data_IF_196510407018
#
_entry.id   IF_196510407018
#
_cell.length_a   1.000
_cell.length_b   1.000
_cell.length_c   1.000
_cell.angle_alpha   90.00
_cell.angle_beta   90.00
_cell.angle_gamma   90.00
#
_symmetry.space_group_name_H-M   'P 1'
#
loop_
_entity.id
_entity.type
_entity.pdbx_description
1 polymer ?
#
# COMPACT_ATOMS: atom_id res chain seq x y z
N UNK A 1 -6.75 -9.62 -5.61
CA UNK A 1 -7.88 -8.40 -4.31
C UNK A 1 -7.57 -7.33 -4.75
N UNK A 2 -8.87 -6.56 -5.04
CA UNK A 2 -8.57 -5.16 -4.61
C UNK A 2 -9.36 -4.79 -3.48
N UNK A 3 -7.57 -3.45 -3.02
CA UNK A 3 -8.20 -2.80 -2.15
C UNK A 3 -8.30 -1.24 -2.58
N UNK A 4 -9.54 -0.58 -2.02
CA UNK A 4 -9.77 0.75 -2.61
C UNK A 4 -9.86 1.56 -1.46
N UNK A 5 -9.56 2.64 -0.99
CA UNK A 5 -9.71 3.49 0.44
C UNK A 5 -9.11 4.90 0.10
N UNK A 6 -8.76 5.57 1.30
CA UNK A 6 -8.73 7.00 0.89
C UNK A 6 -7.03 7.12 1.07
N UNK A 7 -6.30 7.59 0.70
CA UNK A 7 -4.56 7.82 1.06
C UNK A 7 -4.35 8.68 1.88
N UNK A 8 -3.76 8.08 3.35
CA UNK A 8 -3.86 9.14 4.56
C UNK A 8 -2.36 8.92 4.41
N UNK A 9 -1.28 8.22 4.76
CA UNK A 9 0.15 9.20 4.29
C UNK A 9 0.84 8.02 3.19
N UNK A 10 1.59 8.59 2.29
CA UNK A 10 3.01 7.98 1.72
C UNK A 10 4.21 8.02 2.01
N UNK A 11 4.91 7.29 1.57
CA UNK A 11 6.66 7.67 1.93
C UNK A 11 6.96 7.03 0.76
N UNK A 12 7.87 7.58 -0.42
CA UNK A 12 8.41 7.68 -1.53
C UNK A 12 10.06 7.16 -1.11
N UNK A 13 10.29 6.19 -2.36
CA UNK A 13 11.97 6.31 -1.95
C UNK A 13 12.39 4.89 -1.62
N UNK A 14 11.37 4.33 -1.00
CA UNK A 14 11.71 2.91 0.00
C UNK A 14 12.60 1.80 -0.86
N UNK A 15 13.07 0.82 -0.47
CA UNK A 15 13.53 -0.47 -1.01
C UNK A 15 13.25 -1.84 0.07
N UNK A 16 12.92 -2.67 -0.49
CA UNK A 16 12.72 -3.88 -0.34
C UNK A 16 13.37 -5.89 -1.25
N UNK A 17 13.52 -6.40 -0.06
CA UNK A 17 13.42 -7.24 -0.87
C UNK A 17 12.02 -8.07 -1.05
N UNK A 18 11.62 -8.19 -2.34
CA UNK A 18 10.41 -9.38 -2.21
C UNK A 18 10.30 -10.31 -3.16
N UNK A 19 10.06 -11.03 -3.10
CA UNK A 19 10.41 -12.63 -3.67
C UNK A 19 11.78 -13.36 -4.40
N UNK A 20 12.50 -12.54 -3.69
CA UNK A 20 14.04 -12.75 -3.60
C UNK A 20 14.72 -11.56 -4.56
N UNK A 21 14.19 -10.56 -5.52
CA UNK A 21 14.46 -9.27 -6.30
C UNK A 21 14.52 -8.27 -5.16
N UNK A 22 15.10 -7.25 -5.57
CA UNK A 22 14.65 -6.08 -5.01
C UNK A 22 14.01 -5.25 -5.82
N UNK A 23 13.08 -4.80 -5.05
CA UNK A 23 11.92 -4.00 -5.62
C UNK A 23 11.85 -2.48 -4.91
N UNK A 24 11.77 -1.19 -5.31
CA UNK A 24 11.29 0.11 -5.24
C UNK A 24 10.20 -0.09 -4.63
N UNK A 25 9.34 0.84 -3.58
CA UNK A 25 8.28 0.92 -2.80
C UNK A 25 7.63 2.13 -2.48
N UNK A 26 6.62 2.48 -2.47
CA UNK A 26 5.95 3.58 -1.96
C UNK A 26 5.13 2.43 -0.26
N UNK A 27 5.62 3.42 0.51
CA UNK A 27 4.35 2.94 1.80
C UNK A 27 3.64 3.54 1.79
N UNK A 28 2.50 3.04 2.12
CA UNK A 28 1.37 4.05 2.16
C UNK A 28 0.64 3.29 3.33
N UNK A 29 -0.16 4.41 3.71
CA UNK A 29 -1.50 4.13 4.93
C UNK A 29 -2.76 4.02 4.36
N UNK A 30 -3.68 3.65 4.33
CA UNK A 30 -5.25 3.38 3.09
C UNK A 30 -6.40 3.50 4.65
N UNK A 31 -7.10 4.50 4.86
CA UNK A 31 -8.11 4.46 5.21
C UNK A 31 -9.43 3.73 4.45
N UNK A 32 -10.04 2.42 5.17
CA UNK A 32 -11.26 1.54 4.30
C UNK A 32 -11.80 2.16 3.67
N UNK A 33 -12.76 2.40 2.59
CA UNK A 33 -13.91 2.55 2.01
C UNK A 33 -15.08 2.51 3.21
N UNK A 34 -15.54 1.76 3.40
CA UNK A 34 -16.82 0.69 4.18
C UNK A 34 -16.65 1.93 5.69
N UNK A 35 -15.12 1.08 6.36
CA UNK A 35 -14.88 1.83 7.72
C UNK A 35 -13.99 2.75 7.56
N UNK A 36 -14.02 4.04 7.45
CA UNK A 36 -12.46 4.95 7.84
C UNK A 36 -11.73 5.13 8.81
N UNK A 37 -12.31 4.45 10.00
CA UNK A 37 -11.57 4.24 11.34
C UNK A 37 -10.79 2.49 11.40
N UNK A 38 -11.11 1.92 10.13
CA UNK A 38 -9.66 0.94 9.88
C UNK A 38 -8.91 1.58 9.05
N UNK A 39 -7.73 1.15 9.56
CA UNK A 39 -6.75 1.66 8.91
C UNK A 39 -5.92 0.18 7.69
N UNK A 40 -4.76 0.58 7.10
CA UNK A 40 -4.07 -0.66 6.53
C UNK A 40 -3.10 0.50 5.96
N UNK A 41 -2.18 -0.73 6.47
CA UNK A 41 -0.68 -0.81 5.87
C UNK A 41 -0.30 -1.42 4.53
N UNK A 42 -0.03 -0.37 3.41
CA UNK A 42 -0.06 -0.80 2.41
C UNK A 42 2.04 -0.76 1.63
N UNK A 43 2.14 -1.86 0.75
CA UNK A 43 2.91 -1.28 0.04
C UNK A 43 3.30 -1.32 -1.24
N UNK A 44 2.94 -0.85 -1.89
CA UNK A 44 3.06 -0.05 -3.31
C UNK A 44 4.31 -0.55 -4.19
N UNK A 45 4.73 -2.04 -4.48
CA UNK A 45 6.29 -2.60 -5.10
C UNK A 45 6.02 -1.52 -6.26
N UNK A 46 7.13 -1.76 -7.04
CA UNK A 46 7.49 -1.40 -8.16
C UNK A 46 7.60 0.21 -9.01
N UNK A 47 7.13 1.11 -7.54
CA UNK A 47 6.25 2.01 -7.54
C UNK A 47 7.66 3.31 -7.21
N UNK A 48 8.01 4.00 -7.79
CA UNK A 48 9.49 4.82 -6.87
C UNK A 48 8.54 6.30 -6.06
N UNK A 49 7.18 7.12 -6.32
CA UNK A 49 6.36 7.56 -6.17
C UNK A 49 5.02 7.29 -6.93
N UNK A 50 3.52 7.86 -6.15
CA UNK A 50 2.66 7.60 -6.61
C UNK A 50 2.25 9.11 -6.72
N UNK A 51 1.25 9.33 -8.22
CA UNK A 51 0.93 10.50 -8.45
C UNK A 51 -0.90 11.16 -7.63
N UNK A 52 -0.99 10.14 -7.20
CA UNK A 52 -2.44 9.90 -5.40
C UNK A 52 -1.99 11.42 -4.70
N UNK A 53 -3.00 11.88 -4.51
CA UNK A 53 -2.52 13.02 -3.48
C UNK A 53 -3.23 12.84 -1.70
N UNK A 54 -2.67 13.04 -1.33
CA UNK A 54 -3.24 12.70 0.21
C UNK A 54 -4.82 13.06 0.89
N UNK A 55 -5.18 12.51 1.17
CA UNK A 55 -7.04 12.48 1.24
C UNK A 55 -7.97 11.98 -0.42
N UNK A 56 -7.12 11.59 -1.15
CA UNK A 56 -7.78 11.37 -2.70
C UNK A 56 -7.49 9.58 -2.19
N UNK A 57 -8.95 9.30 -2.92
CA UNK A 57 -9.22 7.85 -3.42
C UNK A 57 -7.72 6.60 -3.90
N UNK A 58 -7.85 5.70 -3.39
CA UNK A 58 -7.00 5.05 -4.10
C UNK A 58 -7.18 3.33 -4.52
N UNK A 59 -7.07 3.01 -5.52
CA UNK A 59 -6.90 1.41 -5.42
C UNK A 59 -6.00 0.79 -5.89
N UNK A 60 -5.43 -0.40 -4.89
CA UNK A 60 -4.39 -1.31 -4.79
C UNK A 60 -4.72 -2.76 -4.92
N UNK A 61 -3.88 -3.42 -6.20
CA UNK A 61 -4.48 -5.00 -5.92
C UNK A 61 -3.17 -5.92 -5.11
N UNK A 62 -3.92 -5.98 -4.29
CA UNK A 62 -3.16 -6.96 -3.29
C UNK A 62 -2.51 -8.31 -3.74
N UNK A 63 -1.35 -8.20 -3.74
CA UNK A 63 -0.45 -9.38 -4.40
C UNK A 63 -0.05 -10.39 -3.04
N UNK A 64 0.43 -10.14 -1.67
CA UNK A 64 0.31 -10.53 -0.55
C UNK A 64 0.17 -9.87 0.67
N UNK A 65 -0.69 -10.96 1.91
CA UNK A 65 -1.25 -10.01 2.92
C UNK A 65 0.10 -10.86 3.92
N UNK A 66 1.00 -9.86 4.85
CA UNK A 66 2.27 -10.18 5.72
C UNK A 66 1.50 -9.48 6.91
N UNK A 67 1.59 -10.66 7.98
CA UNK A 67 1.39 -10.15 9.13
C UNK A 67 2.16 -10.32 9.95
N UNK A 68 2.83 -9.59 9.95
CA UNK A 68 4.16 -9.30 11.49
C UNK A 68 3.10 -9.83 12.70
N UNK A 69 3.68 -11.03 13.23
CA UNK A 69 3.12 -10.97 14.35
C UNK A 69 3.71 -10.86 15.87
N UNK A 70 4.85 -9.72 15.61
CA UNK A 70 5.58 -9.11 16.63
C UNK A 70 5.18 -7.98 16.91
N UNK A 71 4.56 -6.96 15.86
CA UNK A 71 4.60 -6.06 15.62
C UNK A 71 2.91 -6.07 15.57
N UNK A 72 1.85 -7.09 15.82
CA UNK A 72 0.25 -6.96 15.50
C UNK A 72 0.23 -6.34 14.15
N UNK A 73 0.85 -5.99 13.34
CA UNK A 73 0.92 -5.05 12.39
C UNK A 73 0.10 -6.10 10.97
N UNK A 74 -0.16 -5.72 10.02
CA UNK A 74 -0.75 -6.03 8.97
C UNK A 74 -0.43 -5.08 7.90
N UNK A 75 0.17 -5.83 6.78
CA UNK A 75 0.86 -5.09 6.03
C UNK A 75 0.50 -5.76 4.54
N UNK A 76 -0.12 -4.88 3.61
CA UNK A 76 -0.26 -5.77 2.02
C UNK A 76 0.88 -5.31 1.30
N UNK A 77 1.78 -6.29 0.85
CA UNK A 77 2.46 -5.73 -0.59
C UNK A 77 1.26 -5.80 -1.91
N UNK A 78 1.15 -5.13 -2.54
CA UNK A 78 0.25 -4.59 -3.83
C UNK A 78 0.99 -3.34 -5.22
N UNK A 79 0.14 -3.77 -6.07
CA UNK A 79 0.73 -2.91 -6.84
C UNK A 79 -0.67 -1.47 -6.99
N UNK A 80 0.14 -0.81 -7.60
CA UNK A 80 -1.21 0.41 -7.68
C UNK A 80 -1.98 -0.23 -9.03
N UNK A 81 -3.50 0.12 -8.72
CA UNK A 81 -4.31 -0.14 -9.87
C UNK A 81 -4.20 1.44 -10.32
N UNK A 82 -3.82 1.59 -11.95
CA UNK A 82 -3.34 2.98 -12.50
C UNK A 82 -4.83 2.65 -13.23
N UNK A 83 -5.85 3.48 -12.75
CA UNK A 83 -7.24 4.20 -13.75
C UNK A 83 -6.75 4.90 -14.60
N UNK A 84 -6.91 4.48 -15.94
CA UNK A 84 -7.12 4.97 -17.06
C UNK A 84 -7.70 6.41 -17.14
#
# INVERSE_FOLDING_TARGET
>A
MIREGTLLSKEAGLHTIFQGEEHDYVHCVIADKIDPDRHFECRVLDETDIAIAIGEPIALEVLKVVTERQSGVVRFDCHLIHTP
#
